data_IF_097562990748
#
_entry.id   IF_097562990748
#
_cell.length_a   1.000
_cell.length_b   1.000
_cell.length_c   1.000
_cell.angle_alpha   90.00
_cell.angle_beta   90.00
_cell.angle_gamma   90.00
#
_symmetry.space_group_name_H-M   'P 1'
#
loop_
_entity.id
_entity.type
_entity.pdbx_description
1 polymer ?
#
# COMPACT_ATOMS: atom_id res chain seq x y z
N UNK A 1 25.77 7.54 -3.63
CA UNK A 1 25.68 7.71 -2.22
C UNK A 1 25.16 6.58 -1.78
N UNK A 2 26.19 5.40 -1.30
CA UNK A 2 25.77 4.24 -0.46
C UNK A 2 25.01 4.44 0.69
N UNK A 3 23.35 4.23 0.48
CA UNK A 3 22.72 4.26 1.37
C UNK A 3 23.07 2.48 1.91
N UNK A 4 23.79 2.69 3.33
CA UNK A 4 23.93 1.43 3.85
C UNK A 4 22.79 0.41 3.99
N UNK A 5 23.25 -1.04 3.23
CA UNK A 5 22.33 -1.89 3.99
C UNK A 5 22.22 -2.24 5.10
N UNK A 6 21.35 -1.67 6.21
CA UNK A 6 21.24 -2.50 7.38
C UNK A 6 20.64 -3.56 6.90
N UNK A 7 20.58 -4.56 6.90
CA UNK A 7 19.50 -5.81 6.50
C UNK A 7 18.39 -5.93 6.16
N UNK A 8 17.85 -5.96 5.16
CA UNK A 8 16.43 -5.33 4.96
C UNK A 8 15.49 -6.66 5.81
N UNK A 9 14.97 -5.81 6.82
CA UNK A 9 13.87 -5.55 7.96
C UNK A 9 12.68 -6.37 7.63
N UNK A 10 12.67 -5.88 6.31
CA UNK A 10 11.39 -5.70 4.70
C UNK A 10 11.32 -6.70 3.93
N UNK A 11 12.54 -7.85 3.89
CA UNK A 11 12.42 -8.99 2.79
C UNK A 11 11.27 -9.73 3.72
N UNK A 12 10.75 -9.82 4.71
CA UNK A 12 9.83 -10.73 4.73
C UNK A 12 8.50 -9.86 4.25
N UNK A 13 8.29 -8.96 4.41
CA UNK A 13 7.46 -8.20 4.36
C UNK A 13 7.37 -7.78 2.55
N UNK A 14 8.56 -7.94 2.26
CA UNK A 14 7.98 -7.82 0.73
C UNK A 14 7.78 -9.69 -0.19
N UNK A 15 8.32 -10.13 0.60
CA UNK A 15 7.92 -12.04 0.15
C UNK A 15 6.70 -11.77 0.53
N UNK A 16 5.96 -11.52 1.58
CA UNK A 16 4.72 -11.77 1.86
C UNK A 16 3.79 -10.86 0.63
N UNK A 17 4.17 -9.67 0.69
CA UNK A 17 3.38 -8.97 -0.13
C UNK A 17 3.41 -9.18 -1.31
N UNK A 18 4.48 -10.01 -2.28
CA UNK A 18 4.12 -10.70 -3.58
C UNK A 18 3.56 -11.47 -3.21
N UNK A 19 3.47 -12.51 -2.36
CA UNK A 19 1.98 -13.52 -2.41
C UNK A 19 0.98 -13.01 -2.47
N UNK A 20 0.41 -11.70 -1.15
CA UNK A 20 -0.63 -11.24 -1.17
C UNK A 20 -0.96 -10.69 -2.57
N UNK A 21 -0.41 -9.94 -3.29
CA UNK A 21 -0.75 -9.90 -4.86
C UNK A 21 -1.04 -10.76 -5.32
N UNK A 22 -0.44 -11.91 -5.59
CA UNK A 22 -0.42 -13.02 -6.19
C UNK A 22 -1.87 -14.04 -5.81
N UNK A 23 -1.95 -13.82 -4.92
CA UNK A 23 -3.35 -14.56 -4.11
C UNK A 23 -4.31 -14.17 -4.37
N UNK A 24 -4.41 -12.34 -4.49
CA UNK A 24 -5.73 -11.28 -5.06
C UNK A 24 -5.14 -11.63 -6.10
N UNK A 25 -4.25 -11.23 -7.13
CA UNK A 25 -4.39 -11.65 -8.47
C UNK A 25 -5.20 -12.79 -9.05
N UNK A 26 -5.28 -14.13 -8.27
CA UNK A 26 -5.73 -15.20 -9.03
C UNK A 26 -7.16 -15.49 -8.30
N UNK A 27 -7.70 -14.80 -7.07
CA UNK A 27 -8.95 -14.51 -6.50
C UNK A 27 -9.66 -13.96 -7.39
N UNK A 28 -9.14 -13.13 -8.24
CA UNK A 28 -9.99 -12.42 -8.81
C UNK A 28 -9.91 -12.76 -10.13
N UNK A 29 -8.75 -13.75 -10.93
CA UNK A 29 -9.21 -14.43 -12.35
C UNK A 29 -9.75 -15.42 -12.17
N UNK A 30 -10.38 -15.57 -11.20
CA UNK A 30 -11.29 -16.89 -11.41
C UNK A 30 -13.13 -17.09 -11.33
N UNK A 31 -13.21 -15.27 -11.60
CA UNK A 31 -14.26 -14.66 -12.73
C UNK A 31 -13.43 -14.18 -13.64
N UNK A 32 -14.41 -14.87 -14.68
CA UNK A 32 -14.31 -14.60 -16.42
C UNK A 32 -14.24 -12.92 -16.64
N UNK A 33 -13.38 -12.11 -16.32
CA UNK A 33 -13.34 -10.79 -16.49
C UNK A 33 -12.06 -10.46 -17.42
N UNK A 34 -11.88 -9.59 -18.57
CA UNK A 34 -11.06 -9.55 -19.16
C UNK A 34 -9.78 -8.77 -18.46
N UNK A 35 -8.44 -9.10 -18.46
CA UNK A 35 -7.29 -8.85 -17.45
C UNK A 35 -7.00 -6.70 -17.90
N UNK A 36 -8.10 -6.03 -18.50
CA UNK A 36 -7.86 -4.43 -18.53
C UNK A 36 -8.21 -4.37 -17.65
N UNK A 37 -8.87 -4.34 -16.49
CA UNK A 37 -10.07 -3.63 -15.51
C UNK A 37 -8.93 -3.53 -13.94
N UNK A 38 -7.71 -3.82 -13.81
CA UNK A 38 -7.09 -4.00 -12.81
C UNK A 38 -5.78 -3.27 -12.66
N UNK A 39 -5.55 -2.32 -12.41
CA UNK A 39 -3.94 -1.80 -11.86
C UNK A 39 -3.64 -1.97 -10.90
N UNK A 40 -2.23 -1.48 -10.50
CA UNK A 40 -1.56 -1.58 -9.51
C UNK A 40 -0.87 -0.33 -8.98
N UNK A 41 -1.09 0.52 -8.47
CA UNK A 41 -0.63 1.57 -8.23
C UNK A 41 0.61 1.88 -7.75
N UNK A 42 1.73 2.79 -7.85
CA UNK A 42 2.93 2.45 -7.53
C UNK A 42 3.26 3.28 -5.76
N UNK A 43 3.71 2.28 -5.17
CA UNK A 43 3.86 2.39 -3.81
C UNK A 43 5.25 2.52 -2.95
N UNK A 44 5.36 3.02 -2.05
CA UNK A 44 6.46 3.42 -0.82
C UNK A 44 6.23 3.12 0.20
N UNK A 45 6.75 1.91 0.85
CA UNK A 45 6.53 2.16 2.36
C UNK A 45 7.75 2.11 3.29
N UNK A 46 7.85 2.98 3.89
CA UNK A 46 8.85 2.61 4.79
C UNK A 46 8.52 3.17 6.62
N UNK A 47 9.57 2.96 7.59
CA UNK A 47 9.62 3.08 9.08
C UNK A 47 10.14 4.75 9.52
N UNK A 48 9.69 4.93 10.25
CA UNK A 48 10.56 6.55 11.06
C UNK A 48 11.08 5.85 12.49
N UNK A 49 11.19 6.66 13.15
CA UNK A 49 11.11 6.23 14.73
C UNK A 49 9.69 6.13 15.29
N UNK A 50 9.05 7.16 14.82
CA UNK A 50 7.94 7.12 15.58
C UNK A 50 6.66 6.73 14.86
N UNK A 51 6.28 5.92 13.32
CA UNK A 51 5.49 5.62 12.31
C UNK A 51 5.57 4.32 11.51
N UNK A 52 5.24 3.68 10.84
CA UNK A 52 5.20 3.54 9.72
C UNK A 52 4.03 3.92 8.80
N UNK A 53 4.84 4.49 7.30
CA UNK A 53 4.41 5.63 6.39
C UNK A 53 4.54 4.99 4.91
N UNK A 54 3.47 4.62 4.76
CA UNK A 54 2.94 4.03 3.38
C UNK A 54 2.79 5.48 2.22
N UNK A 55 2.99 5.60 0.94
CA UNK A 55 2.72 6.64 0.28
C UNK A 55 2.41 5.71 -1.22
N UNK A 56 1.23 6.37 -1.85
CA UNK A 56 0.75 5.12 -2.80
C UNK A 56 0.33 6.55 -3.96
N UNK A 57 0.89 6.24 -5.31
CA UNK A 57 0.51 7.24 -6.13
C UNK A 57 -0.52 7.27 -7.30
N UNK A 58 -1.74 7.75 -6.93
CA UNK A 58 -2.90 7.63 -7.18
C UNK A 58 -3.81 8.74 -7.99
N UNK A 59 -2.86 9.34 -9.24
CA UNK A 59 -3.22 10.41 -9.76
C UNK A 59 -4.52 10.30 -10.43
N UNK A 60 -5.01 11.80 -10.09
CA UNK A 60 -6.71 11.49 -11.11
C UNK A 60 -7.89 10.86 -10.91
N UNK A 61 -8.01 10.69 -9.46
CA UNK A 61 -8.87 10.17 -8.58
C UNK A 61 -9.39 11.27 -7.45
N UNK A 62 -10.53 11.17 -7.56
CA UNK A 62 -11.22 12.14 -6.25
C UNK A 62 -10.96 11.65 -4.79
N UNK A 63 -10.68 11.93 -4.24
CA UNK A 63 -10.28 11.24 -2.60
C UNK A 63 -11.65 10.54 -2.25
N UNK A 64 -12.53 10.58 -2.40
CA UNK A 64 -14.15 9.97 -2.07
C UNK A 64 -14.19 8.62 -2.51
N UNK A 65 -13.58 8.38 -3.62
CA UNK A 65 -13.44 7.30 -4.76
C UNK A 65 -12.40 6.29 -3.85
N UNK A 66 -11.81 6.72 -3.46
CA UNK A 66 -10.47 5.89 -2.76
C UNK A 66 -10.91 5.10 -1.16
N UNK A 67 -11.17 4.48 -0.92
CA UNK A 67 -11.46 3.21 0.26
C UNK A 67 -10.04 2.68 0.96
N UNK A 68 -10.27 3.01 2.24
CA UNK A 68 -8.72 2.14 3.01
C UNK A 68 -9.61 1.61 4.33
N UNK A 69 -9.10 0.43 4.62
CA UNK A 69 -9.53 -0.40 5.57
C UNK A 69 -8.84 -1.27 5.90
N UNK A 70 -8.87 -1.30 7.14
CA UNK A 70 -7.36 -2.15 8.04
C UNK A 70 -8.57 -3.60 8.99
N UNK A 71 -8.32 -4.62 8.46
CA UNK A 71 -8.83 -6.04 8.81
C UNK A 71 -7.76 -6.69 8.96
N UNK A 72 -7.30 -7.59 10.29
CA UNK A 72 -6.64 -8.40 11.49
C UNK A 72 -4.76 -8.25 10.75
N UNK A 73 -4.94 -6.28 11.03
CA UNK A 73 -3.54 -5.48 10.56
C UNK A 73 -3.35 -5.96 8.96
N UNK A 74 -3.97 -5.96 8.62
CA UNK A 74 -4.38 -6.35 6.72
C UNK A 74 -4.69 -4.76 6.48
N UNK A 75 -3.79 -3.04 6.23
CA UNK A 75 -4.41 -2.24 5.40
C UNK A 75 -4.58 -2.54 3.86
N UNK A 76 -5.57 -2.53 3.28
CA UNK A 76 -6.32 -2.48 2.08
C UNK A 76 -6.95 -1.19 1.41
N UNK A 77 -5.70 -0.69 0.51
CA UNK A 77 -6.29 0.20 -0.65
C UNK A 77 -6.77 0.18 -1.97
N UNK A 78 -8.24 1.04 -1.94
CA UNK A 78 -8.93 0.32 -3.24
C UNK A 78 -9.98 1.52 -3.68
N UNK A 79 -9.77 1.04 -5.00
CA UNK A 79 -10.46 2.13 -5.90
C UNK A 79 -10.67 1.87 -6.98
N UNK A 80 -11.48 3.51 -7.94
CA UNK A 80 -11.27 2.91 -9.42
C UNK A 80 -11.57 4.40 -10.00
N UNK A 81 -10.28 4.35 -10.78
CA UNK A 81 -9.50 4.75 -11.99
C UNK A 81 -10.35 4.99 -13.34
N UNK A 82 -11.60 5.84 -13.58
CA UNK A 82 -12.39 6.19 -14.26
C UNK A 82 -10.96 6.48 -16.08
N UNK A 83 -11.59 6.71 -17.03
CA UNK A 83 -10.92 6.98 -18.18
C UNK A 83 -12.28 7.82 -18.70
N UNK A 84 -12.74 9.30 -19.30
CA UNK A 84 -13.74 9.46 -20.13
C UNK A 84 -13.00 8.97 -21.73
N UNK A 85 -12.97 7.94 -22.03
CA UNK A 85 -12.44 7.08 -23.17
C UNK A 85 -13.85 6.73 -24.07
N UNK A 86 -14.77 6.84 -23.96
CA UNK A 86 -16.72 6.93 -23.88
C UNK A 86 -17.14 8.28 -25.02
N UNK A 87 -16.03 8.76 -25.16
CA UNK A 87 -16.63 10.40 -25.92
C UNK A 87 -15.98 10.29 -27.71
N UNK A 88 -17.24 9.82 -28.09
CA UNK A 88 -17.51 9.68 -29.25
C UNK A 88 -16.90 10.58 -29.89
N UNK A 89 -15.66 10.32 -30.90
CA UNK A 89 -14.67 11.59 -31.56
C UNK A 89 -13.23 11.92 -31.05
N UNK A 90 -12.53 10.99 -30.21
CA UNK A 90 -11.34 11.13 -30.23
C UNK A 90 -10.35 10.66 -30.68
N UNK A 91 -9.44 10.60 -31.99
CA UNK A 91 -8.62 9.93 -32.03
C UNK A 91 -7.23 9.42 -31.43
N UNK A 92 -7.05 8.67 -31.27
CA UNK A 92 -5.80 8.95 -29.96
C UNK A 92 -4.46 8.51 -30.75
N UNK A 93 -3.44 8.79 -30.68
CA UNK A 93 -1.81 8.78 -31.43
C UNK A 93 -1.59 7.79 -30.26
N UNK A 94 -1.12 7.77 -29.17
CA UNK A 94 -0.97 7.13 -28.15
C UNK A 94 -2.37 6.46 -26.67
N UNK A 95 -1.74 5.44 -25.69
CA UNK A 95 -2.87 5.49 -24.94
C UNK A 95 -1.76 5.03 -23.64
N UNK A 96 -1.43 5.56 -22.98
CA UNK A 96 -0.15 5.41 -22.32
C UNK A 96 -1.09 4.84 -20.38
N UNK A 97 -2.02 6.09 -19.89
CA UNK A 97 -2.56 5.71 -18.39
C UNK A 97 -3.20 4.93 -18.74
N UNK A 98 -2.95 4.91 -17.41
CA UNK A 98 -3.62 3.21 -16.30
C UNK A 98 -5.02 3.89 -16.29
N UNK A 99 -5.75 2.75 -16.05
CA UNK A 99 -7.52 2.78 -15.57
C UNK A 99 -7.80 1.54 -15.09
N UNK A 100 -9.18 2.10 -14.99
CA UNK A 100 -9.53 0.35 -13.81
C UNK A 100 -9.90 0.77 -12.06
N UNK A 101 -10.14 -0.17 -12.06
CA UNK A 101 -10.47 -0.76 -10.35
C UNK A 101 -9.00 -0.74 -9.96
N UNK A 102 -8.56 -0.56 -8.96
CA UNK A 102 -7.24 -0.89 -8.29
C UNK A 102 -7.53 -1.45 -6.94
N UNK A 103 -6.26 -2.17 -6.17
CA UNK A 103 -6.29 -3.04 -5.25
C UNK A 103 -4.74 -2.59 -4.37
N UNK A 104 -4.50 -2.27 -3.23
CA UNK A 104 -3.04 -2.55 -3.05
C UNK A 104 -3.34 -3.41 -1.35
N UNK A 105 -2.76 -4.48 -0.97
CA UNK A 105 -2.93 -4.97 0.36
C UNK A 105 -1.26 -4.61 1.41
N UNK A 106 -1.78 -4.32 2.48
CA UNK A 106 -0.14 -4.40 3.16
C UNK A 106 -0.46 -4.61 4.20
N UNK A 107 0.48 -6.25 4.71
CA UNK A 107 0.21 -6.57 6.40
C UNK A 107 1.16 -5.59 7.00
N UNK A 108 0.30 -4.76 7.92
CA UNK A 108 1.10 -3.52 9.06
C UNK A 108 1.29 -4.72 10.05
N UNK A 109 2.41 -4.24 10.50
CA UNK A 109 3.57 -4.95 11.82
C UNK A 109 2.66 -4.73 12.82
N UNK A 110 2.61 -6.08 14.00
CA UNK A 110 2.05 -6.05 15.30
C UNK A 110 2.02 -4.87 16.16
N UNK A 111 3.17 -4.40 15.99
CA UNK A 111 3.78 -3.06 17.28
C UNK A 111 3.28 -1.86 16.52
N UNK A 112 2.27 -1.60 15.76
CA UNK A 112 1.43 -0.23 15.00
C UNK A 112 0.11 -0.33 16.22
N UNK A 113 0.25 0.97 16.42
CA UNK A 113 -1.55 1.44 17.08
C UNK A 113 -2.48 1.62 15.45
N UNK A 114 -3.04 0.53 14.59
CA UNK A 114 -4.16 1.01 13.62
C UNK A 114 -5.00 1.77 14.02
N UNK A 115 -5.54 1.89 15.19
CA UNK A 115 -6.42 3.05 15.60
C UNK A 115 -6.42 4.49 15.50
N UNK A 116 -4.95 4.47 15.97
CA UNK A 116 -4.50 5.95 15.29
C UNK A 116 -3.98 6.54 13.80
N UNK A 117 -4.56 5.39 12.92
CA UNK A 117 -4.57 5.86 11.65
C UNK A 117 -4.84 6.87 10.96
N UNK A 118 -4.13 7.44 10.51
CA UNK A 118 -4.20 8.81 9.43
C UNK A 118 -4.03 8.66 7.89
N UNK A 119 -4.69 9.11 7.29
CA UNK A 119 -4.49 9.49 5.78
C UNK A 119 -4.89 10.57 5.26
N UNK A 120 -3.79 10.96 4.70
CA UNK A 120 -4.05 12.22 3.84
C UNK A 120 -3.41 12.26 1.87
N UNK A 121 -4.39 12.97 1.42
CA UNK A 121 -4.49 12.31 0.07
C UNK A 121 -3.96 14.00 -0.37
N UNK A 122 -3.16 14.48 -1.86
CA UNK A 122 -2.60 15.61 -1.61
C UNK A 122 -1.85 15.29 -2.97
N UNK A 123 -2.36 16.28 -4.20
CA UNK A 123 -1.56 16.09 -5.29
C UNK A 123 -1.38 15.00 -6.31
N UNK A 124 -2.80 13.70 -5.96
CA UNK A 124 -2.28 12.24 -6.21
C UNK A 124 -1.38 11.46 -5.76
N UNK A 125 -1.07 11.58 -4.15
CA UNK A 125 -0.21 10.90 -3.69
C UNK A 125 -1.51 10.52 -2.63
N UNK A 126 -1.55 9.40 -2.18
CA UNK A 126 -2.32 9.00 -1.14
C UNK A 126 -0.97 8.97 0.01
N UNK A 127 -1.07 9.26 1.52
CA UNK A 127 -0.09 9.22 2.37
C UNK A 127 -0.93 8.69 3.36
N UNK A 128 -0.84 7.53 3.97
CA UNK A 128 -1.21 7.20 5.25
C UNK A 128 0.08 6.79 6.41
N UNK A 129 -0.29 7.12 7.51
CA UNK A 129 0.29 6.96 8.57
C UNK A 129 0.35 6.46 9.55
N UNK A 130 0.75 5.37 10.23
CA UNK A 130 0.33 4.45 11.15
C UNK A 130 1.39 4.20 12.52
N UNK A 131 1.11 5.20 13.48
CA UNK A 131 1.81 5.35 14.89
C UNK A 131 2.34 3.70 15.20
N UNK A 132 3.40 4.43 16.16
CA UNK A 132 3.88 2.90 16.69
C UNK A 132 3.15 2.96 18.30
N UNK A 133 3.07 1.75 18.76
CA UNK A 133 2.27 1.57 19.74
C UNK A 133 3.53 2.11 21.05
N UNK A 134 2.68 3.17 21.98
CA UNK A 134 3.70 3.20 22.75
C UNK A 134 4.88 2.30 23.71
N UNK A 135 4.58 1.06 23.77
CA UNK A 135 5.01 -0.29 24.23
C UNK A 135 6.56 -0.69 23.46
N UNK A 136 6.78 -0.06 22.43
CA UNK A 136 7.86 -0.20 21.70
C UNK A 136 8.37 0.74 21.41
N UNK A 137 8.56 1.62 21.83
CA UNK A 137 9.93 2.50 22.71
C UNK A 137 11.17 2.02 23.57
N UNK A 138 11.70 1.65 22.60
CA UNK A 138 12.79 0.53 22.78
C UNK A 138 13.35 0.39 24.34
N UNK A 139 12.71 -0.59 24.86
CA UNK A 139 12.96 -1.28 25.94
C UNK A 139 14.17 -2.18 26.10
N UNK A 140 15.42 -1.31 26.32
CA UNK A 140 16.90 -2.24 26.69
C UNK A 140 16.59 -2.98 27.77
N UNK A 141 16.68 -4.08 27.39
CA UNK A 141 16.68 -5.55 28.45
C UNK A 141 17.97 -5.78 28.40
N UNK A 142 18.37 -5.65 29.88
CA UNK A 142 19.95 -6.05 30.38
C UNK A 142 19.57 -7.81 30.75
N UNK A 143 20.32 -9.19 30.14
CA UNK A 143 20.33 -9.77 30.45
C UNK A 143 21.35 -10.65 31.11
N UNK A 144 21.02 -10.77 32.00
CA UNK A 144 22.29 -11.41 33.55
C UNK A 144 22.68 -12.77 32.55
N UNK A 145 24.05 -13.23 32.57
CA UNK A 145 24.68 -14.41 32.24
C UNK A 145 24.58 -15.36 33.72
N UNK A 146 23.77 -16.63 33.83
CA UNK A 146 23.79 -17.15 34.93
C UNK A 146 25.25 -18.25 34.64
N UNK A 147 25.94 -18.42 35.81
CA UNK A 147 26.64 -19.58 35.84
C UNK A 147 26.28 -20.90 35.79
#
# INVERSE_FOLDING_TARGET
>A
MLLGRREDIFRPFRELQREIDRLFDDFFRTEVRPAKEFFAPDMDVYETDDEVVIEVEIPGIDRKDVKITVEENILKISGEKKLEREQKGKNYYYVERSAGKFERAIRLPDYVDVEKIKAEYKNGVLTIRVPKKEERKKKVIEVEVQE
#
